data_IF_945247375962
#
_entry.id   IF_945247375962
#
_cell.length_a   1.000
_cell.length_b   1.000
_cell.length_c   1.000
_cell.angle_alpha   90.00
_cell.angle_beta   90.00
_cell.angle_gamma   90.00
#
_symmetry.space_group_name_H-M   'P 1'
#
loop_
_entity.id
_entity.type
_entity.pdbx_description
1 polymer ?
#
# COMPACT_ATOMS: atom_id res chain seq x y z
N UNK A 1 3.11 17.70 -10.35
CA UNK A 1 2.67 16.45 -10.96
C UNK A 1 1.92 15.70 -9.80
N UNK A 2 0.42 16.29 -10.75
CA UNK A 2 -0.80 16.11 -9.82
C UNK A 2 -1.70 15.25 -10.49
N UNK A 3 -2.64 14.50 -10.11
CA UNK A 3 -3.54 13.19 -10.35
C UNK A 3 -3.97 14.12 -12.00
N UNK A 4 -4.51 15.27 -12.18
CA UNK A 4 -4.36 15.91 -13.28
C UNK A 4 -3.57 16.04 -14.64
N UNK A 5 -2.22 15.78 -14.10
CA UNK A 5 -1.40 15.55 -15.26
C UNK A 5 -1.32 14.13 -16.02
N UNK A 6 -2.11 13.31 -14.76
CA UNK A 6 -2.09 11.60 -15.88
C UNK A 6 -3.70 11.92 -16.57
N UNK A 7 -4.52 12.82 -16.31
CA UNK A 7 -5.54 12.92 -17.29
C UNK A 7 -5.51 13.60 -18.43
N UNK A 8 -4.16 14.51 -18.33
CA UNK A 8 -3.81 15.34 -19.54
C UNK A 8 -3.43 14.34 -20.61
N UNK A 9 -2.22 13.45 -19.76
CA UNK A 9 -1.63 12.34 -20.57
C UNK A 9 -2.45 11.13 -21.37
N UNK A 10 -3.32 10.86 -20.46
CA UNK A 10 -4.34 10.06 -21.04
C UNK A 10 -5.12 10.63 -22.32
N UNK A 11 -5.64 11.73 -22.05
CA UNK A 11 -6.07 12.37 -23.04
C UNK A 11 -5.30 12.89 -24.67
N UNK A 12 -4.23 12.98 -24.55
CA UNK A 12 -3.40 13.24 -25.37
C UNK A 12 -3.18 12.21 -25.98
N UNK A 13 -2.93 10.93 -25.70
CA UNK A 13 -2.72 9.72 -25.83
C UNK A 13 -1.15 9.49 -25.60
N UNK A 14 -0.36 10.05 -24.49
CA UNK A 14 0.82 9.92 -24.25
C UNK A 14 1.15 8.82 -23.14
N UNK A 15 -0.02 8.77 -22.52
CA UNK A 15 -0.33 7.00 -22.01
C UNK A 15 -0.93 6.34 -22.72
N UNK A 16 -0.96 5.22 -23.35
CA UNK A 16 -1.78 4.33 -24.10
C UNK A 16 -2.17 2.74 -23.55
N UNK A 17 -1.04 2.39 -22.31
CA UNK A 17 -1.19 1.20 -21.51
C UNK A 17 -2.75 1.88 -20.47
N UNK A 18 -3.51 0.82 -20.35
CA UNK A 18 -4.32 0.90 -19.51
C UNK A 18 -3.75 1.32 -17.81
N UNK A 19 -4.68 2.50 -17.58
CA UNK A 19 -4.17 3.19 -16.24
C UNK A 19 -5.51 2.37 -15.60
N UNK A 20 -5.31 2.33 -14.16
CA UNK A 20 -6.11 1.68 -13.20
C UNK A 20 -5.90 2.93 -11.64
N UNK A 21 -6.27 3.41 -11.18
CA UNK A 21 -6.55 4.57 -10.10
C UNK A 21 -7.52 4.83 -9.69
N UNK A 22 -6.90 5.40 -8.17
CA UNK A 22 -8.10 5.64 -7.37
C UNK A 22 -7.73 6.15 -6.01
N UNK A 23 -7.77 7.63 -5.48
CA UNK A 23 -7.46 8.66 -5.30
C UNK A 23 -8.49 8.83 -3.78
N UNK A 24 -7.56 8.49 -2.45
CA UNK A 24 -7.97 8.20 -1.18
C UNK A 24 -8.32 9.09 -0.89
N UNK A 25 -9.17 9.59 0.69
CA UNK A 25 -9.88 10.45 0.92
C UNK A 25 -10.86 11.30 0.76
N UNK A 26 -11.73 10.20 0.17
CA UNK A 26 -13.10 10.65 0.11
C UNK A 26 -14.04 11.29 1.09
N UNK A 27 -13.79 10.61 1.92
CA UNK A 27 -14.23 10.91 3.54
C UNK A 27 -14.49 12.56 3.62
N UNK A 28 -13.09 13.15 3.31
CA UNK A 28 -13.34 14.39 4.01
C UNK A 28 -13.85 15.49 3.14
N UNK A 29 -15.24 14.92 2.20
CA UNK A 29 -16.09 15.89 1.62
C UNK A 29 -17.50 15.76 2.89
N UNK A 30 -17.11 14.53 3.85
CA UNK A 30 -18.18 14.45 5.02
C UNK A 30 -18.28 15.47 5.50
N UNK A 31 -17.11 15.51 6.57
CA UNK A 31 -16.53 16.42 7.61
C UNK A 31 -17.63 18.12 7.39
N UNK A 32 -17.99 18.59 8.10
CA UNK A 32 -18.56 20.20 8.00
C UNK A 32 -17.02 21.07 8.02
N UNK A 33 -15.95 20.91 8.25
CA UNK A 33 -14.68 21.47 8.19
C UNK A 33 -13.58 20.58 7.63
N UNK A 34 -12.43 21.54 7.13
CA UNK A 34 -11.21 21.15 6.74
C UNK A 34 -10.63 20.24 7.56
N UNK A 35 -10.00 19.20 7.07
CA UNK A 35 -9.41 17.66 8.10
C UNK A 35 -7.79 18.01 6.94
N UNK A 36 -6.88 18.11 8.03
CA UNK A 36 -5.33 17.62 7.45
C UNK A 36 -5.58 16.23 8.14
N UNK A 37 -4.83 14.93 7.23
CA UNK A 37 -4.49 13.76 7.27
C UNK A 37 -3.52 13.64 7.44
N UNK A 38 -2.91 12.75 7.92
CA UNK A 38 -1.40 12.51 8.55
C UNK A 38 -0.39 12.56 7.82
N UNK A 39 -0.70 12.32 6.44
CA UNK A 39 0.56 12.79 4.87
C UNK A 39 0.46 14.53 5.08
N UNK A 40 1.46 15.29 5.07
CA UNK A 40 1.62 16.80 5.12
C UNK A 40 1.08 17.78 4.27
N UNK A 41 1.14 16.41 2.87
CA UNK A 41 -0.01 17.29 1.71
C UNK A 41 -1.59 17.05 1.64
N UNK A 42 -1.94 15.92 2.79
CA UNK A 42 -3.39 15.75 2.43
C UNK A 42 -4.35 16.25 3.53
N UNK A 43 -4.41 17.15 2.76
CA UNK A 43 -5.30 18.56 2.72
C UNK A 43 -6.00 19.54 1.26
N UNK A 44 -7.14 19.07 1.19
CA UNK A 44 -7.60 19.67 -0.30
C UNK A 44 -8.21 20.89 0.49
N UNK A 45 -7.40 22.02 -0.36
CA UNK A 45 -7.92 23.77 -0.40
C UNK A 45 -8.70 23.91 -1.23
N UNK A 46 -9.30 23.02 -1.98
CA UNK A 46 -10.53 23.55 -2.59
C UNK A 46 -10.76 22.35 -3.49
N UNK A 47 -12.44 22.70 -3.94
CA UNK A 47 -12.86 20.88 -4.76
C UNK A 47 -11.93 20.47 -5.71
N UNK A 48 -11.26 20.96 -6.57
CA UNK A 48 -10.06 20.51 -7.66
C UNK A 48 -9.34 19.39 -7.03
N UNK A 49 -9.08 19.52 -5.39
CA UNK A 49 -8.14 18.94 -4.84
C UNK A 49 -8.52 18.00 -4.20
N UNK A 50 -9.87 17.58 -3.83
CA UNK A 50 -10.95 16.31 -3.50
C UNK A 50 -10.40 14.90 -4.20
N UNK A 51 -10.47 14.35 -3.30
CA UNK A 51 -10.71 13.00 -3.98
C UNK A 51 -11.15 12.86 -4.94
N UNK A 52 -12.98 13.26 -4.65
CA UNK A 52 -14.01 13.13 -5.45
C UNK A 52 -13.72 13.63 -6.93
N UNK A 53 -13.30 14.77 -6.74
CA UNK A 53 -13.21 15.55 -8.64
C UNK A 53 -11.98 14.90 -8.51
N UNK A 54 -10.87 14.78 -8.31
CA UNK A 54 -9.93 13.48 -8.73
C UNK A 54 -10.12 12.08 -9.30
N UNK A 55 -11.05 11.52 -8.70
CA UNK A 55 -11.46 10.17 -9.05
C UNK A 55 -12.51 10.39 -10.18
N UNK A 56 -13.27 11.81 -10.37
CA UNK A 56 -14.25 11.59 -11.36
C UNK A 56 -12.97 12.16 -12.72
N UNK A 57 -12.41 13.02 -12.52
CA UNK A 57 -11.20 13.99 -13.65
C UNK A 57 -10.80 12.55 -14.35
N UNK A 58 -10.06 11.45 -13.53
CA UNK A 58 -9.25 10.67 -13.68
C UNK A 58 -10.61 9.67 -14.90
N UNK A 59 -11.57 9.10 -14.56
CA UNK A 59 -12.56 8.55 -14.91
C UNK A 59 -12.87 8.80 -16.09
N UNK A 60 -13.05 10.56 -16.41
CA UNK A 60 -13.40 10.88 -17.21
C UNK A 60 -12.99 11.08 -18.56
N UNK A 61 -11.24 10.57 -18.32
CA UNK A 61 -10.36 11.19 -18.91
C UNK A 61 -9.92 9.15 -19.39
N UNK A 62 -10.25 8.50 -19.25
CA UNK A 62 -10.40 6.90 -19.67
C UNK A 62 -9.77 5.80 -18.71
N UNK A 63 -9.32 6.62 -17.70
CA UNK A 63 -8.93 5.28 -16.54
C UNK A 63 -9.65 4.44 -15.87
N UNK A 64 -9.12 3.04 -15.47
CA UNK A 64 -10.39 2.41 -14.51
C UNK A 64 -10.54 2.69 -13.18
N UNK A 65 -11.82 3.41 -12.86
CA UNK A 65 -11.79 4.15 -11.90
C UNK A 65 -12.90 3.40 -10.86
N UNK A 66 -12.60 2.61 -9.58
CA UNK A 66 -13.82 2.01 -8.97
C UNK A 66 -14.26 2.78 -8.31
N UNK A 67 -16.01 2.31 -7.64
CA UNK A 67 -16.69 3.01 -6.93
C UNK A 67 -15.72 3.55 -5.15
N UNK A 68 -14.96 2.33 -4.71
CA UNK A 68 -14.78 2.88 -3.87
C UNK A 68 -13.50 1.88 -3.22
N UNK A 69 -12.62 2.03 -2.91
CA UNK A 69 -11.54 1.02 -2.41
C UNK A 69 -11.97 -0.16 -2.06
N UNK A 70 -12.81 -0.78 -1.63
CA UNK A 70 -12.87 -2.45 -1.84
C UNK A 70 -13.31 -3.07 -3.23
N UNK A 71 -13.15 -2.06 -3.80
CA UNK A 71 -13.46 -2.39 -5.49
C UNK A 71 -12.24 -2.48 -6.20
N UNK A 72 -11.10 -1.38 -5.71
CA UNK A 72 -10.00 -1.91 -6.55
C UNK A 72 -9.07 -2.77 -6.69
N UNK A 73 -9.48 -3.75 -5.98
CA UNK A 73 -8.55 -5.49 -6.46
C UNK A 73 -9.78 -5.93 -7.21
N UNK A 74 -10.62 -5.86 -7.50
CA UNK A 74 -12.08 -6.47 -8.42
C UNK A 74 -11.51 -5.87 -9.87
N UNK A 75 -11.21 -4.09 -10.02
CA UNK A 75 -10.62 -3.56 -10.83
C UNK A 75 -9.24 -3.99 -11.91
N UNK A 76 -8.85 -4.03 -10.40
CA UNK A 76 -7.52 -5.00 -10.73
C UNK A 76 -7.53 -6.47 -12.08
N UNK A 77 -8.01 -6.83 -11.09
CA UNK A 77 -8.16 -8.60 -12.07
C UNK A 77 -9.01 -8.10 -13.14
N UNK A 78 -10.30 -7.67 -12.80
CA UNK A 78 -10.80 -7.38 -14.67
C UNK A 78 -10.20 -7.05 -15.39
N UNK A 79 -9.18 -5.74 -15.76
CA UNK A 79 -8.18 -5.13 -16.20
C UNK A 79 -6.93 -6.42 -16.86
N UNK A 80 -6.44 -7.13 -15.78
CA UNK A 80 -5.82 -7.92 -16.09
C UNK A 80 -6.49 -9.26 -16.85
N UNK A 81 -7.00 -10.17 -16.51
CA UNK A 81 -8.05 -11.06 -17.07
C UNK A 81 -8.35 -10.57 -18.40
N UNK A 82 -8.87 -9.37 -18.85
CA UNK A 82 -9.38 -8.58 -20.68
C UNK A 82 -7.60 -8.46 -21.12
N UNK A 83 -6.96 -8.31 -20.52
CA UNK A 83 -5.28 -8.12 -21.36
C UNK A 83 -4.84 -9.63 -21.70
N UNK A 84 -5.32 -9.94 -21.06
CA UNK A 84 -4.93 -12.04 -20.81
C UNK A 84 -5.84 -12.53 -22.19
N UNK A 85 -7.07 -12.45 -21.92
CA UNK A 85 -8.30 -12.91 -22.94
C UNK A 85 -7.93 -12.20 -24.17
N UNK A 86 -7.34 -10.89 -24.65
CA UNK A 86 -7.05 -10.31 -25.54
C UNK A 86 -5.54 -10.30 -26.12
N UNK A 87 -5.05 -11.16 -25.45
CA UNK A 87 -3.59 -11.70 -25.81
C UNK A 87 -2.24 -11.28 -25.62
N UNK A 88 -2.94 -9.82 -25.34
CA UNK A 88 -1.57 -8.72 -24.98
C UNK A 88 -0.95 -9.21 -23.80
N UNK A 89 -1.30 -10.13 -22.97
CA UNK A 89 -0.28 -10.45 -21.15
C UNK A 89 -0.48 -11.89 -21.46
N UNK A 90 0.69 -12.57 -21.86
CA UNK A 90 1.04 -14.02 -21.19
C UNK A 90 1.32 -14.59 -19.95
N UNK A 91 0.67 -14.80 -19.20
CA UNK A 91 1.32 -15.28 -17.58
C UNK A 91 2.32 -16.04 -18.10
N UNK A 92 3.48 -15.93 -16.81
CA UNK A 92 4.54 -16.47 -17.14
C UNK A 92 4.48 -17.41 -16.03
N UNK A 93 5.15 -19.18 -16.41
CA UNK A 93 5.05 -19.96 -15.32
C UNK A 93 5.72 -19.19 -13.69
N UNK A 94 5.41 -19.99 -12.34
CA UNK A 94 6.26 -19.29 -11.19
C UNK A 94 7.49 -19.94 -11.46
N UNK A 95 8.57 -19.60 -11.10
CA UNK A 95 9.78 -20.05 -10.79
C UNK A 95 9.56 -20.51 -9.35
N UNK A 96 10.69 -21.32 -9.22
CA UNK A 96 11.23 -22.01 -7.58
C UNK A 96 11.83 -20.65 -6.89
N UNK A 97 10.89 -20.89 -5.51
CA UNK A 97 11.94 -19.41 -5.33
C UNK A 97 12.95 -20.29 -4.36
N UNK A 98 14.20 -19.61 -4.29
CA UNK A 98 15.30 -20.02 -3.49
C UNK A 98 15.10 -19.94 -2.30
N UNK A 99 15.37 -20.74 -1.22
CA UNK A 99 15.31 -20.66 0.41
C UNK A 99 16.33 -20.00 0.97
N UNK A 100 15.88 -18.81 1.82
CA UNK A 100 16.21 -18.18 2.39
C UNK A 100 16.49 -18.65 3.81
N UNK A 101 17.88 -19.01 4.90
CA UNK A 101 17.56 -19.40 6.00
C UNK A 101 16.79 -18.33 6.58
N UNK A 102 15.71 -19.14 7.61
CA UNK A 102 15.20 -17.93 8.61
C UNK A 102 16.10 -17.81 9.62
N UNK A 103 16.34 -16.00 9.83
CA UNK A 103 17.04 -15.45 10.88
C UNK A 103 16.99 -16.20 12.20
N UNK A 104 17.93 -15.96 13.01
CA UNK A 104 18.44 -16.97 14.11
C UNK A 104 16.90 -16.48 15.64
N UNK A 105 16.88 -14.44 15.78
CA UNK A 105 15.94 -14.40 16.77
C UNK A 105 14.51 -14.39 16.18
N UNK A 106 14.63 -14.69 14.81
CA UNK A 106 13.16 -15.08 14.65
C UNK A 106 12.36 -16.14 15.00
N UNK A 107 13.38 -17.72 14.72
CA UNK A 107 13.59 -18.95 14.94
C UNK A 107 13.71 -19.40 16.49
N UNK A 108 13.94 -18.13 17.33
CA UNK A 108 13.95 -18.46 18.76
C UNK A 108 12.61 -17.74 19.53
N UNK A 109 12.31 -16.78 18.95
CA UNK A 109 11.29 -16.05 19.01
C UNK A 109 9.47 -17.06 18.90
N UNK A 110 9.60 -17.67 17.90
CA UNK A 110 9.50 -18.42 17.61
C UNK A 110 8.64 -19.74 18.35
N UNK A 111 9.94 -19.97 19.05
CA UNK A 111 10.26 -21.35 19.87
C UNK A 111 10.93 -22.40 18.89
N UNK A 112 11.37 -21.74 17.41
CA UNK A 112 11.58 -23.40 16.41
C UNK A 112 13.11 -23.89 17.11
N UNK A 113 13.89 -23.25 17.94
CA UNK A 113 15.15 -23.33 17.84
C UNK A 113 15.83 -22.94 19.68
N UNK A 114 16.21 -23.91 20.38
CA UNK A 114 16.61 -23.56 21.38
C UNK A 114 18.06 -22.80 21.69
N UNK A 115 18.43 -22.38 21.92
CA UNK A 115 20.12 -21.46 22.08
C UNK A 115 20.55 -21.50 24.23
N UNK A 116 21.18 -22.47 24.44
CA UNK A 116 21.58 -22.30 26.00
C UNK A 116 22.10 -20.88 26.33
N UNK A 117 22.08 -20.35 27.16
CA UNK A 117 23.12 -18.99 27.51
C UNK A 117 24.09 -19.40 28.14
N UNK A 118 25.49 -18.79 27.51
CA UNK A 118 26.81 -18.84 27.76
C UNK A 118 27.11 -18.00 29.11
N UNK A 119 26.03 -17.58 29.79
CA UNK A 119 26.80 -16.84 30.76
C UNK A 119 25.36 -16.81 31.97
N UNK A 120 25.44 -17.05 33.56
CA UNK A 120 24.78 -16.87 34.18
C UNK A 120 25.38 -15.58 35.01
N UNK A 121 24.04 -14.48 35.58
CA UNK A 121 24.09 -13.26 36.35
C UNK A 121 22.97 -13.22 37.16
N UNK A 122 23.59 -13.23 38.58
CA UNK A 122 22.82 -13.39 39.77
C UNK A 122 22.38 -11.91 40.73
N UNK A 123 23.22 -10.86 40.66
CA UNK A 123 23.02 -10.20 41.39
C UNK A 123 22.15 -8.99 40.46
N UNK A 124 22.59 -8.64 39.32
CA UNK A 124 21.43 -7.59 38.80
C UNK A 124 20.45 -7.93 37.57
N UNK A 125 19.45 -7.17 37.18
CA UNK A 125 19.49 -7.17 36.04
C UNK A 125 18.25 -6.41 35.54
N UNK A 126 18.93 -5.94 34.39
CA UNK A 126 18.52 -4.13 33.38
C UNK A 126 17.76 -5.07 32.32
N UNK A 127 16.69 -5.82 31.99
CA UNK A 127 16.41 -5.78 30.67
C UNK A 127 14.86 -5.75 31.36
N UNK A 128 14.39 -5.35 32.38
CA UNK A 128 13.04 -4.62 32.79
C UNK A 128 12.95 -2.99 32.80
N UNK A 129 11.90 -2.85 33.01
CA UNK A 129 11.75 -0.97 33.01
C UNK A 129 12.70 -0.44 33.98
N UNK A 130 12.98 -1.12 34.99
CA UNK A 130 13.50 -0.92 36.06
C UNK A 130 14.74 -1.53 36.47
N UNK A 131 16.16 -0.88 37.00
CA UNK A 131 16.86 -1.77 37.40
C UNK A 131 16.98 -2.40 38.39
N UNK A 132 17.03 -3.89 38.92
CA UNK A 132 17.33 -4.51 40.20
C UNK A 132 18.32 -5.08 40.62
N UNK A 133 18.57 -4.96 41.37
CA UNK A 133 19.63 -5.25 42.57
C UNK A 133 19.25 -6.42 43.37
N UNK A 134 19.63 -8.20 42.86
CA UNK A 134 19.25 -8.61 43.87
C UNK A 134 17.88 -9.02 43.75
N UNK A 135 17.50 -8.68 42.90
CA UNK A 135 15.68 -9.10 43.21
C UNK A 135 15.23 -8.35 41.75
#
# INVERSE_FOLDING_TARGET
VDEYEICDYLKSGRITKPIIAWCIGTCASIFPFEVQFGHAGALARGDAETAIAKNKALKDSGAHVPNNFFEFGDTIKEVFDNLVSEGKLVPAPEPEIPRVPMDYTWAKRLGLVRKPANFISSISDDRGDELKYAG
#
